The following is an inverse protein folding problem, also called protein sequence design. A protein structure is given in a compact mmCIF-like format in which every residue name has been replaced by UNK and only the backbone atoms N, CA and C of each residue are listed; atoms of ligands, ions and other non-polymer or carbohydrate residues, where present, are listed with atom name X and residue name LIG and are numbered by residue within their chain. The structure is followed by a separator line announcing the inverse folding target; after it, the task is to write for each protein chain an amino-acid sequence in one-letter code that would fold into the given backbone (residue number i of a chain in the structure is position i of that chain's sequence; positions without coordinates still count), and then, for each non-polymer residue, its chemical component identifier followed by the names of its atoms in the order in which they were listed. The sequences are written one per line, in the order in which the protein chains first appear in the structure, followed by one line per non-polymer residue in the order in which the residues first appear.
data_IF_290632835057
#
_entry.id   IF_290632835057
#
_cell.length_a   1.000
_cell.length_b   1.000
_cell.length_c   1.000
_cell.angle_alpha   90.00
_cell.angle_beta   90.00
_cell.angle_gamma   90.00
#
_symmetry.space_group_name_H-M   'P 1'
#
loop_
_entity.id
_entity.type
_entity.pdbx_description
1 polymer ?
#
# COMPACT_ATOMS: atom_id res chain seq x y z
N UNK A 1 -20.63 -11.37 35.10
CA UNK A 1 -19.16 -10.52 34.38
C UNK A 1 -18.91 -12.10 33.65
N UNK A 2 -18.84 -11.69 32.16
CA UNK A 2 -18.02 -12.43 31.48
C UNK A 2 -16.62 -12.19 31.49
N UNK A 3 -15.70 -13.83 31.86
CA UNK A 3 -14.52 -13.30 32.06
C UNK A 3 -13.59 -12.60 30.66
N UNK A 4 -12.40 -11.97 30.76
CA UNK A 4 -11.59 -11.81 30.01
C UNK A 4 -11.65 -12.65 28.66
N UNK A 5 -11.43 -13.95 28.78
CA UNK A 5 -11.63 -14.97 27.67
C UNK A 5 -12.54 -15.12 26.91
N UNK A 6 -13.56 -14.57 27.37
CA UNK A 6 -15.11 -14.72 26.66
C UNK A 6 -15.18 -13.51 25.42
N UNK A 7 -14.37 -12.45 25.49
CA UNK A 7 -14.16 -11.25 24.54
C UNK A 7 -13.59 -11.94 23.11
N UNK A 8 -12.78 -12.98 23.06
CA UNK A 8 -11.57 -12.67 22.05
C UNK A 8 -10.62 -12.40 21.77
N UNK A 9 -10.01 -12.63 21.30
CA UNK A 9 -8.54 -11.81 20.06
C UNK A 9 -8.81 -10.96 18.96
N UNK A 10 -8.51 -9.86 19.42
CA UNK A 10 -8.34 -8.96 17.92
C UNK A 10 -7.72 -9.78 17.02
N UNK A 11 -8.12 -9.76 15.54
CA UNK A 11 -7.31 -9.91 14.90
C UNK A 11 -5.56 -9.50 14.41
N UNK A 12 -4.51 -10.45 13.45
CA UNK A 12 -3.50 -9.43 13.75
C UNK A 12 -3.68 -8.56 12.61
N UNK A 13 -2.69 -7.04 13.26
CA UNK A 13 -2.67 -6.28 11.86
C UNK A 13 -4.18 -5.25 11.49
N UNK A 14 -5.12 -5.83 12.86
CA UNK A 14 -6.18 -5.19 12.77
C UNK A 14 -6.50 -3.32 12.42
N UNK A 15 -6.85 -3.23 11.48
CA UNK A 15 -6.62 -1.63 10.84
C UNK A 15 -8.33 -1.12 10.54
N UNK A 16 -8.76 -0.21 10.90
CA UNK A 16 -9.61 0.59 10.42
C UNK A 16 -9.60 1.46 9.60
N UNK A 17 -10.16 1.53 8.07
CA UNK A 17 -10.18 1.76 6.89
C UNK A 17 -11.31 2.82 6.94
N UNK A 18 -12.04 2.02 7.48
CA UNK A 18 -13.45 3.79 7.95
C UNK A 18 -13.82 3.35 9.14
N UNK A 19 -13.03 3.94 9.69
CA UNK A 19 -14.00 3.68 11.22
C UNK A 19 -15.56 3.05 11.71
N UNK A 20 -15.43 2.22 12.68
CA UNK A 20 -16.86 1.74 12.50
C UNK A 20 -17.61 0.71 11.25
N UNK A 21 -16.78 1.03 10.66
CA UNK A 21 -17.67 0.62 8.83
C UNK A 21 -16.54 -0.92 8.38
N UNK A 22 -16.25 0.05 7.86
CA UNK A 22 -15.05 -1.07 7.40
C UNK A 22 -13.30 -1.47 7.79
N UNK A 23 -12.87 -2.35 8.58
CA UNK A 23 -11.78 -2.86 8.66
C UNK A 23 -10.73 -3.65 7.78
N UNK A 24 -9.68 -3.88 7.87
CA UNK A 24 -8.43 -4.61 7.23
C UNK A 24 -7.89 -5.66 8.14
N UNK A 25 -7.46 -6.75 7.94
CA UNK A 25 -6.23 -7.46 8.70
C UNK A 25 -5.77 -8.90 8.38
N UNK A 26 -4.77 -9.25 8.88
CA UNK A 26 -4.48 -10.64 8.28
C UNK A 26 -5.70 -11.48 8.41
N UNK A 27 -5.41 -12.57 7.64
CA UNK A 27 -6.60 -13.96 7.48
C UNK A 27 -6.44 -14.00 8.65
N UNK A 28 -7.76 -14.50 9.56
CA UNK A 28 -8.27 -14.81 10.50
C UNK A 28 -7.08 -16.18 11.31
N UNK A 29 -6.70 -16.28 12.31
CA UNK A 29 -6.36 -17.47 12.74
C UNK A 29 -4.60 -17.32 12.34
N UNK A 30 -4.25 -16.28 11.86
CA UNK A 30 -3.27 -16.16 11.05
C UNK A 30 -2.38 -17.43 9.57
N UNK A 31 -1.10 -16.60 8.79
CA UNK A 31 -1.31 -17.79 7.54
C UNK A 31 0.17 -18.80 7.90
N UNK A 32 0.10 -19.85 6.76
CA UNK A 32 1.23 -20.35 6.48
C UNK A 32 1.28 -21.61 7.71
N UNK A 33 2.45 -21.30 8.10
CA UNK A 33 2.67 -22.22 9.69
C UNK A 33 2.16 -21.48 10.99
N UNK A 34 2.01 -20.07 11.36
CA UNK A 34 1.21 -19.81 11.90
C UNK A 34 -0.08 -19.82 12.02
N UNK A 35 -0.89 -20.56 11.06
CA UNK A 35 -2.01 -20.74 11.36
C UNK A 35 -3.13 -21.30 12.28
N UNK A 36 -3.36 -21.10 13.27
CA UNK A 36 -3.91 -21.92 14.21
C UNK A 36 -5.86 -21.68 14.21
N UNK A 37 -5.87 -22.72 14.44
CA UNK A 37 -7.51 -23.12 14.69
C UNK A 37 -8.22 -22.97 15.91
N UNK A 38 -7.40 -22.36 17.12
CA UNK A 38 -8.09 -22.09 18.46
C UNK A 38 -7.88 -19.90 18.31
N UNK A 39 -6.70 -19.68 17.51
CA UNK A 39 -6.80 -18.74 17.53
C UNK A 39 -7.45 -17.97 16.26
N UNK A 40 -7.78 -18.29 15.67
CA UNK A 40 -8.93 -18.49 14.23
C UNK A 40 -10.18 -18.38 15.02
N UNK A 41 -10.66 -19.47 15.70
CA UNK A 41 -11.86 -19.31 16.87
C UNK A 41 -12.13 -17.83 17.36
N UNK A 42 -11.16 -17.58 18.61
CA UNK A 42 -11.38 -16.41 19.00
C UNK A 42 -11.14 -15.36 18.64
N UNK A 43 -10.03 -15.10 17.25
CA UNK A 43 -10.55 -13.62 16.21
C UNK A 43 -11.87 -13.69 15.80
N UNK A 44 -12.49 -14.74 15.51
CA UNK A 44 -13.89 -15.00 14.99
C UNK A 44 -14.83 -14.13 15.78
N UNK A 45 -14.63 -14.98 17.33
CA UNK A 45 -15.62 -14.33 18.36
C UNK A 45 -15.47 -13.09 18.68
N UNK A 46 -14.29 -12.50 18.67
CA UNK A 46 -13.58 -10.95 18.83
C UNK A 46 -14.28 -9.93 17.67
N UNK A 47 -14.75 -11.00 16.43
CA UNK A 47 -15.24 -9.94 15.44
C UNK A 47 -16.72 -9.90 15.59
N UNK A 48 -17.39 -11.15 15.92
CA UNK A 48 -18.40 -11.01 16.12
C UNK A 48 -19.52 -10.39 17.37
N UNK A 49 -18.69 -10.87 18.39
CA UNK A 49 -18.49 -9.76 19.83
C UNK A 49 -18.36 -7.87 19.34
N UNK A 50 -17.70 -7.41 18.51
CA UNK A 50 -17.74 -5.93 17.97
C UNK A 50 -18.64 -5.85 17.10
N UNK A 51 -19.51 -6.77 16.84
CA UNK A 51 -20.65 -6.02 15.98
C UNK A 51 -20.13 -6.13 14.15
N UNK A 52 -19.19 -6.75 14.07
CA UNK A 52 -19.10 -7.28 12.48
C UNK A 52 -20.05 -8.19 12.11
N UNK A 53 -20.90 -7.80 11.17
CA UNK A 53 -21.70 -8.50 9.91
C UNK A 53 -20.99 -9.40 8.65
N UNK A 54 -20.07 -8.59 8.01
CA UNK A 54 -19.41 -9.17 6.65
C UNK A 54 -18.38 -9.31 6.95
N UNK A 55 -17.42 -10.40 6.14
CA UNK A 55 -16.34 -10.86 5.75
C UNK A 55 -16.14 -10.90 4.30
N UNK A 56 -15.16 -10.29 3.68
CA UNK A 56 -14.39 -10.23 2.73
C UNK A 56 -13.13 -11.02 2.66
N UNK A 57 -12.91 -12.38 1.90
CA UNK A 57 -11.84 -13.33 1.94
C UNK A 57 -11.35 -13.05 0.72
N UNK A 58 -10.34 -12.13 0.53
CA UNK A 58 -9.45 -12.26 -0.52
C UNK A 58 -8.70 -13.46 -1.11
N UNK A 59 -8.37 -14.61 0.21
CA UNK A 59 -7.57 -15.51 -0.37
C UNK A 59 -7.90 -16.15 -1.41
N UNK A 60 -6.44 -17.21 -2.24
CA UNK A 60 -6.31 -17.77 -3.53
C UNK A 60 -7.32 -18.85 -3.15
N UNK A 61 -7.73 -19.03 -2.59
CA UNK A 61 -8.12 -20.59 -2.36
C UNK A 61 -9.26 -20.42 -0.95
N UNK A 62 -10.58 -21.55 -0.61
CA UNK A 62 -11.61 -21.40 -0.38
C UNK A 62 -11.33 -21.72 1.32
N UNK A 63 -10.14 -21.79 1.68
CA UNK A 63 -9.93 -22.68 2.85
C UNK A 63 -10.37 -22.27 3.96
N UNK A 64 -11.07 -22.65 4.77
CA UNK A 64 -12.11 -22.67 6.39
C UNK A 64 -13.18 -21.23 6.42
N UNK A 65 -13.59 -21.26 5.35
CA UNK A 65 -14.63 -20.27 5.17
C UNK A 65 -15.70 -20.46 5.75
N UNK A 66 -16.14 -21.74 5.96
CA UNK A 66 -17.14 -22.16 7.30
C UNK A 66 -17.19 -22.09 8.14
N UNK A 67 -15.90 -21.31 9.06
CA UNK A 67 -15.68 -21.06 9.90
C UNK A 67 -16.03 -19.62 10.37
N UNK A 68 -16.82 -18.63 9.17
CA UNK A 68 -17.57 -17.46 9.45
C UNK A 68 -18.86 -18.47 9.54
N UNK A 69 -19.47 -18.91 9.05
CA UNK A 69 -20.76 -19.28 9.14
C UNK A 69 -21.15 -19.59 11.00
N UNK A 70 -20.14 -20.64 11.01
CA UNK A 70 -19.87 -20.72 12.87
C UNK A 70 -20.05 -19.92 13.53
N UNK A 71 -19.64 -18.84 13.20
CA UNK A 71 -19.43 -17.71 14.11
C UNK A 71 -20.45 -16.68 13.88
N UNK A 72 -21.52 -16.92 12.95
CA UNK A 72 -22.37 -16.05 12.51
C UNK A 72 -22.21 -14.61 11.79
N UNK A 73 -20.93 -15.27 10.85
CA UNK A 73 -20.74 -13.65 9.98
C UNK A 73 -21.25 -14.31 8.26
N UNK A 74 -21.83 -13.27 8.23
CA UNK A 74 -21.96 -13.93 6.70
C UNK A 74 -20.35 -13.40 5.71
N UNK A 75 -20.46 -14.00 4.87
CA UNK A 75 -19.22 -14.23 3.68
C UNK A 75 -19.24 -14.21 2.54
N UNK A 76 -18.46 -13.42 1.77
CA UNK A 76 -18.19 -13.68 0.55
C UNK A 76 -16.55 -14.31 0.24
N UNK A 77 -16.58 -15.10 -0.66
CA UNK A 77 -15.00 -15.05 -0.95
C UNK A 77 -14.68 -14.30 -2.85
N UNK A 78 -14.14 -13.61 -2.83
CA UNK A 78 -13.17 -12.91 -4.15
C UNK A 78 -11.80 -13.46 -4.01
N UNK A 79 -11.34 -14.51 -4.64
CA UNK A 79 -9.97 -14.61 -4.92
C UNK A 79 -9.61 -13.49 -5.34
N UNK A 80 -7.95 -13.06 -4.94
CA UNK A 80 -7.04 -12.14 -5.29
C UNK A 80 -5.89 -12.98 -5.76
N UNK A 81 -5.55 -13.94 -7.00
CA UNK A 81 -4.65 -14.41 -6.93
C UNK A 81 -3.57 -13.53 -7.80
N UNK A 82 -2.59 -14.26 -7.99
CA UNK A 82 -1.08 -13.57 -8.67
C UNK A 82 -1.55 -13.68 -10.36
N UNK A 83 -2.83 -14.76 -10.74
CA UNK A 83 -2.73 -14.83 -12.31
C UNK A 83 -4.23 -14.37 -12.72
N UNK A 84 -4.59 -13.66 -11.60
CA UNK A 84 -5.96 -13.18 -12.30
C UNK A 84 -6.03 -12.07 -12.98
N UNK A 85 -7.64 -11.94 -13.70
CA UNK A 85 -7.38 -10.42 -14.69
C UNK A 85 -7.76 -9.56 -13.28
N UNK A 86 -6.59 -9.02 -12.90
CA UNK A 86 -6.68 -7.95 -11.79
C UNK A 86 -7.75 -7.18 -11.60
N UNK A 87 -7.98 -6.09 -12.67
CA UNK A 87 -8.67 -4.95 -13.01
C UNK A 87 -10.53 -5.57 -12.67
N UNK A 88 -11.00 -6.54 -12.89
CA UNK A 88 -12.21 -7.73 -13.57
C UNK A 88 -12.27 -8.03 -11.50
N UNK A 89 -11.42 -8.69 -10.70
CA UNK A 89 -11.27 -8.76 -9.32
C UNK A 89 -11.36 -7.35 -8.78
N UNK A 90 -10.68 -6.50 -8.68
CA UNK A 90 -10.48 -5.21 -8.31
C UNK A 90 -12.35 -5.04 -8.08
N UNK A 91 -12.49 -4.70 -9.72
CA UNK A 91 -14.57 -4.46 -9.95
C UNK A 91 -15.35 -5.22 -8.84
N UNK A 92 -14.76 -6.80 -8.52
CA UNK A 92 -15.88 -7.28 -7.62
C UNK A 92 -15.57 -6.98 -6.44
N UNK A 93 -14.46 -7.29 -6.05
CA UNK A 93 -14.09 -6.39 -4.32
C UNK A 93 -14.60 -5.47 -4.08
N UNK A 94 -14.33 -4.28 -4.90
CA UNK A 94 -15.15 -2.93 -4.44
C UNK A 94 -16.36 -2.92 -4.72
N UNK A 95 -16.78 -3.74 -5.78
CA UNK A 95 -18.85 -3.70 -5.78
C UNK A 95 -19.42 -4.26 -4.58
N UNK A 96 -18.55 -5.56 -4.01
CA UNK A 96 -19.08 -6.08 -3.02
C UNK A 96 -19.30 -5.55 -1.72
N UNK A 97 -17.92 -5.03 -1.59
CA UNK A 97 -17.64 -3.76 0.26
C UNK A 97 -18.65 -2.40 -0.31
N UNK A 98 -19.21 -2.23 -1.51
CA UNK A 98 -19.64 -0.87 -1.70
C UNK A 98 -21.21 -1.20 -1.02
N UNK A 99 -21.62 -2.43 -1.66
CA UNK A 99 -23.02 -3.22 -1.89
C UNK A 99 -23.57 -2.67 -0.33
N UNK A 100 -22.19 -3.83 0.70
CA UNK A 100 -22.49 -3.82 1.87
C UNK A 100 -22.27 -2.95 3.22
N UNK A 101 -21.56 -1.74 2.21
CA UNK A 101 -21.47 -0.17 3.03
C UNK A 101 -22.47 0.81 2.62
N UNK A 102 -23.06 -0.08 1.51
CA UNK A 102 -24.68 0.81 1.73
C UNK A 102 -25.75 0.83 2.42
N UNK A 103 -25.71 0.01 3.69
CA UNK A 103 -26.00 -0.06 4.67
C UNK A 103 -25.48 0.01 5.73
N UNK A 104 -26.00 1.08 6.61
CA UNK A 104 -25.63 1.73 7.34
C UNK A 104 -25.01 1.11 8.91
N UNK A 105 -25.89 0.05 9.56
CA UNK A 105 -25.41 -0.73 10.22
C UNK A 105 -24.80 -2.28 9.63
N UNK A 106 -23.92 -2.32 8.42
CA UNK A 106 -23.22 -3.60 8.16
C UNK A 106 -21.71 -2.65 8.62
N UNK A 107 -20.95 -3.58 9.13
CA UNK A 107 -19.31 -3.71 9.36
C UNK A 107 -18.98 -4.93 8.90
N UNK A 108 -17.69 -4.43 8.10
CA UNK A 108 -16.75 -5.21 7.29
C UNK A 108 -15.63 -5.50 7.95
N UNK A 109 -15.21 -7.12 7.81
CA UNK A 109 -14.18 -7.08 7.87
C UNK A 109 -13.62 -7.49 6.56
N UNK A 110 -12.51 -6.99 5.45
CA UNK A 110 -11.38 -7.51 4.66
C UNK A 110 -10.07 -8.32 5.11
N UNK A 111 -10.31 -9.62 4.72
CA UNK A 111 -8.62 -9.78 4.83
C UNK A 111 -8.07 -10.48 3.24
N UNK A 112 -6.63 -11.07 3.19
CA UNK A 112 -5.89 -11.50 2.80
C UNK A 112 -4.91 -12.69 3.94
N UNK A 113 -4.22 -13.63 2.98
CA UNK A 113 -3.10 -14.27 3.57
C UNK A 113 -2.37 -13.86 4.63
N UNK A 114 -2.19 -12.67 4.46
CA UNK A 114 -1.11 -12.01 5.29
C UNK A 114 -1.36 -10.06 5.32
N UNK A 115 -1.58 -9.17 5.90
CA UNK A 115 -1.00 -7.72 5.73
C UNK A 115 -0.78 -7.16 5.67
N UNK A 116 -0.26 -7.63 3.63
CA UNK A 116 0.96 -7.24 2.85
C UNK A 116 0.53 -6.45 1.57
N UNK A 117 1.49 -6.28 1.06
CA UNK A 117 1.12 -4.79 0.02
C UNK A 117 0.29 -5.10 -1.17
N UNK A 118 -0.44 -6.33 -1.53
CA UNK A 118 -1.41 -6.70 -2.07
C UNK A 118 -2.56 -6.29 -1.46
N UNK A 119 -2.91 -6.80 -0.10
CA UNK A 119 -4.46 -6.35 0.28
C UNK A 119 -4.15 -4.43 0.62
N UNK A 120 -3.11 -4.04 0.95
CA UNK A 120 -2.70 -2.68 1.50
C UNK A 120 -3.36 -2.04 -0.19
N UNK A 121 -2.35 -2.47 -0.91
CA UNK A 121 -3.04 -1.97 -2.73
C UNK A 121 -4.69 -1.48 -2.61
N UNK A 122 -5.24 -2.97 -2.27
CA UNK A 122 -6.63 -2.91 -2.59
C UNK A 122 -7.62 -2.03 -1.93
N UNK A 123 -7.00 -1.79 -0.44
CA UNK A 123 -7.09 -0.70 0.53
C UNK A 123 -7.40 0.42 -0.11
N UNK A 124 -6.13 0.71 -0.74
CA UNK A 124 -5.90 2.37 -1.14
C UNK A 124 -6.67 2.42 -2.53
N UNK A 125 -6.98 1.06 -3.13
CA UNK A 125 -7.71 1.17 -4.55
C UNK A 125 -9.30 1.96 -4.09
N UNK A 126 -10.03 0.64 -3.27
CA UNK A 126 -10.75 1.29 -2.61
C UNK A 126 -11.71 2.28 -2.06
N UNK A 127 -10.57 3.56 -1.52
CA UNK A 127 -10.27 4.78 -1.25
C UNK A 127 -10.91 5.48 -2.45
N UNK A 128 -10.18 5.21 -3.75
CA UNK A 128 -10.33 5.58 -4.83
C UNK A 128 -11.80 5.53 -5.84
N UNK A 129 -11.90 4.11 -5.63
CA UNK A 129 -13.23 3.28 -6.04
C UNK A 129 -14.63 4.20 -5.49
N UNK A 130 -14.45 4.78 -4.26
CA UNK A 130 -15.39 5.16 -3.10
C UNK A 130 -16.14 6.66 -3.10
N UNK A 131 -14.59 7.16 -3.99
CA UNK A 131 -14.76 8.56 -3.94
C UNK A 131 -14.03 9.12 -2.60
N UNK A 132 -13.64 8.32 -1.88
CA UNK A 132 -13.04 9.05 -0.51
C UNK A 132 -11.93 10.01 -0.84
N UNK A 133 -10.86 9.46 -1.72
CA UNK A 133 -9.97 10.03 -2.58
C UNK A 133 -9.99 9.89 -4.03
N UNK A 134 -9.45 10.92 -4.51
CA UNK A 134 -9.60 11.43 -6.23
C UNK A 134 -8.55 10.98 -6.93
N UNK A 135 -7.17 11.14 -6.03
CA UNK A 135 -5.83 10.73 -6.79
C UNK A 135 -5.32 9.49 -6.35
N UNK A 136 -4.66 8.56 -7.20
CA UNK A 136 -3.90 7.47 -6.85
C UNK A 136 -2.62 7.93 -6.04
N UNK A 137 -1.65 8.74 -6.12
CA UNK A 137 -0.73 9.11 -5.20
C UNK A 137 -0.92 9.84 -3.72
N UNK A 138 -2.44 10.37 -3.88
CA UNK A 138 -2.87 10.83 -2.52
C UNK A 138 -3.28 9.27 -1.85
N UNK A 139 -4.15 8.95 -2.81
CA UNK A 139 -4.59 7.07 -1.67
C UNK A 139 -3.78 6.81 -1.17
N UNK A 140 -2.30 6.31 -2.04
CA UNK A 140 -1.24 6.12 -1.34
C UNK A 140 -0.58 6.77 0.30
N UNK A 141 -0.54 7.63 -0.20
CA UNK A 141 0.13 8.91 1.02
C UNK A 141 -0.85 8.23 2.62
N UNK A 142 -2.65 8.52 2.06
CA UNK A 142 -3.32 8.07 3.24
C UNK A 142 -3.16 6.78 3.38
N UNK A 143 -3.04 5.93 3.03
CA UNK A 143 -3.05 4.27 3.12
C UNK A 143 -1.70 4.19 4.04
N UNK A 144 -0.85 4.93 3.79
CA UNK A 144 0.67 4.54 3.89
C UNK A 144 0.29 5.52 5.53
N UNK A 145 -0.27 6.78 6.07
CA UNK A 145 -0.58 6.68 7.05
C UNK A 145 -1.18 6.21 8.17
N UNK A 146 -2.18 5.85 7.56
CA UNK A 146 -3.35 5.06 8.11
C UNK A 146 -2.65 3.61 8.83
N UNK A 147 -1.80 3.04 7.67
CA UNK A 147 -1.28 1.55 8.57
C UNK A 147 -0.19 1.73 8.95
N UNK A 148 0.74 3.07 8.94
CA UNK A 148 2.46 2.83 8.81
C UNK A 148 3.14 1.99 8.33
N UNK A 149 2.82 1.92 7.33
CA UNK A 149 3.66 0.59 6.33
C UNK A 149 3.89 1.28 4.96
N UNK A 150 4.80 1.19 3.89
CA UNK A 150 4.78 2.10 2.73
C UNK A 150 4.39 0.94 1.86
N UNK A 151 3.79 1.25 1.25
CA UNK A 151 3.41 0.63 -0.60
C UNK A 151 4.18 -0.04 -1.27
N UNK A 152 4.60 -0.92 -1.53
CA UNK A 152 5.48 -1.78 -2.38
C UNK A 152 5.05 -1.41 -3.49
N UNK A 153 5.69 -2.47 -4.98
CA UNK A 153 5.69 -2.37 -6.45
C UNK A 153 3.90 -2.94 -6.46
N UNK A 154 4.02 -4.41 -5.62
CA UNK A 154 2.55 -4.60 -6.38
C UNK A 154 1.23 -3.87 -5.45
N UNK A 155 1.57 -3.24 -4.90
CA UNK A 155 0.21 -2.54 -4.00
C UNK A 155 -0.25 -1.05 -4.99
N UNK A 156 1.01 -0.75 -5.67
CA UNK A 156 1.32 0.38 -6.90
C UNK A 156 0.50 -0.22 -7.83
N UNK A 157 0.93 -1.22 -8.20
CA UNK A 157 0.24 -1.55 -9.43
C UNK A 157 -1.09 -1.96 -9.31
N UNK A 158 -1.75 -2.14 -8.34
CA UNK A 158 -2.88 -2.04 -8.40
C UNK A 158 -4.13 -0.55 -8.04
N UNK A 159 -3.16 0.25 -7.60
CA UNK A 159 -3.69 1.53 -7.20
C UNK A 159 -3.54 2.06 -9.11
N UNK A 160 -2.77 1.48 -9.75
CA UNK A 160 -2.66 2.24 -11.09
C UNK A 160 -3.24 1.48 -12.08
N UNK A 161 -3.59 0.06 -12.03
CA UNK A 161 -4.97 -0.42 -12.42
C UNK A 161 -6.29 0.13 -12.30
N UNK A 162 -6.44 0.31 -10.77
CA UNK A 162 -7.42 1.22 -10.77
C UNK A 162 -8.11 2.65 -11.26
N UNK A 163 -7.16 2.95 -11.19
CA UNK A 163 -7.43 4.38 -12.22
C UNK A 163 -6.97 4.32 -13.50
N UNK A 164 -6.53 3.63 -13.96
CA UNK A 164 -6.46 3.16 -15.68
C UNK A 164 -7.56 2.52 -15.62
N UNK A 165 -7.92 1.65 -15.65
CA UNK A 165 -8.98 1.56 -15.65
C UNK A 165 -10.71 1.44 -15.23
N UNK A 166 -10.21 2.75 -15.06
CA UNK A 166 -11.49 4.00 -14.09
C UNK A 166 -12.47 3.07 -13.26
N UNK A 167 -12.39 2.20 -12.53
CA UNK A 167 -12.97 1.47 -11.37
C UNK A 167 -13.40 2.68 -10.22
N UNK A 168 -14.51 3.70 -10.48
CA UNK A 168 -14.58 4.63 -9.85
C UNK A 168 -16.63 4.18 -9.64
N UNK A 169 -16.63 4.06 -8.60
CA UNK A 169 -18.32 4.06 -8.02
C UNK A 169 -18.85 5.35 -8.40
N UNK A 170 -18.41 6.94 -8.68
CA UNK A 170 -19.14 7.63 -9.12
C UNK A 170 -17.88 8.27 -10.21
N UNK A 171 -18.59 9.74 -10.62
CA UNK A 171 -17.31 10.03 -11.72
C UNK A 171 -16.45 11.12 -11.17
N UNK A 172 -15.87 11.21 -11.30
CA UNK A 172 -14.53 11.85 -11.21
C UNK A 172 -14.84 13.51 -11.14
N UNK A 173 -14.40 14.46 -10.61
CA UNK A 173 -14.56 15.82 -10.82
C UNK A 173 -12.97 15.85 -11.79
N UNK A 174 -13.44 17.03 -13.06
CA UNK A 174 -12.61 17.21 -13.69
C UNK A 174 -11.04 17.42 -12.90
N UNK A 175 -9.66 17.00 -13.60
CA UNK A 175 -8.63 17.62 -12.65
C UNK A 175 -8.70 19.22 -12.69
N UNK A 176 -7.80 19.87 -11.85
CA UNK A 176 -7.76 20.43 -11.33
C UNK A 176 -6.40 21.26 -12.29
N UNK A 177 -6.88 22.28 -13.33
CA UNK A 177 -5.37 22.59 -14.24
C UNK A 177 -4.73 23.08 -12.92
N UNK A 178 -3.32 22.15 -13.56
CA UNK A 178 -2.15 23.16 -12.66
C UNK A 178 -1.90 24.29 -12.73
N UNK A 179 -1.55 25.07 -11.93
CA UNK A 179 -1.00 26.55 -11.99
C UNK A 179 0.03 26.63 -12.82
N UNK A 180 -0.24 27.02 -14.59
CA UNK A 180 1.04 27.47 -15.30
C UNK A 180 1.66 28.33 -14.35
N UNK A 181 2.80 27.42 -14.13
CA UNK A 181 4.11 28.55 -13.95
C UNK A 181 4.48 29.35 -14.63
N UNK A 182 4.80 31.06 -14.93
CA UNK A 182 4.78 31.63 -15.76
C UNK A 182 6.19 30.83 -16.38
N UNK A 183 6.24 30.79 -17.77
CA UNK A 183 7.44 29.96 -18.18
C UNK A 183 7.96 31.54 -18.27
N UNK A 184 9.29 31.72 -17.44
CA UNK A 184 10.20 33.41 -17.80
C UNK A 184 10.66 32.99 -18.90
N UNK A 185 10.83 33.96 -19.94
CA UNK A 185 11.55 33.70 -20.58
C UNK A 185 13.04 34.06 -20.65
N UNK A 186 13.35 32.66 -21.56
CA UNK A 186 14.94 32.61 -21.32
C UNK A 186 15.87 33.84 -21.54
N UNK A 187 16.61 34.16 -20.56
CA UNK A 187 17.61 35.43 -20.35
C UNK A 187 18.23 35.12 -21.97
N UNK A 188 18.44 36.47 -22.44
CA UNK A 188 19.33 36.84 -23.37
C UNK A 188 20.57 37.08 -23.23
N UNK A 189 21.52 35.48 -24.07
CA UNK A 189 22.63 36.02 -23.82
C UNK A 189 23.37 37.13 -24.18
N UNK A 190 24.40 37.81 -23.02
CA UNK A 190 24.98 38.64 -22.76
C UNK A 190 26.05 38.43 -24.45
N UNK A 191 26.06 38.96 -25.59
CA UNK A 191 26.85 39.57 -26.71
C UNK A 191 27.85 40.09 -25.73
N UNK A 192 29.36 38.95 -26.35
CA UNK A 192 31.00 39.53 -26.20
C UNK A 192 31.83 40.08 -26.91
N UNK A 193 31.23 41.74 -26.41
CA UNK A 193 32.86 42.32 -26.92
C UNK A 193 34.13 41.82 -27.02
N UNK A 194 34.67 41.73 -28.67
CA UNK A 194 36.12 41.76 -28.17
C UNK A 194 37.25 42.94 -28.12
N UNK A 195 37.45 43.09 -27.15
CA UNK A 195 38.93 43.98 -27.15
C UNK A 195 40.15 43.21 -27.24
N UNK A 196 41.21 43.66 -27.78
CA UNK A 196 42.59 43.01 -28.17
C UNK A 196 43.02 44.12 -27.06
N UNK A 197 43.98 43.30 -26.20
CA UNK A 197 45.29 44.30 -26.48
C UNK A 197 46.05 43.34 -25.53
N UNK A 198 47.28 43.38 -26.55
CA UNK A 198 48.78 42.68 -26.24
C UNK A 198 49.67 42.55 -24.92
N UNK A 199 50.48 41.92 -24.54
CA UNK A 199 51.96 42.01 -24.15
C UNK A 199 52.33 40.80 -23.07
N UNK A 200 53.39 39.88 -23.52
CA UNK A 200 54.48 39.74 -23.21
C UNK A 200 54.56 39.70 -21.85
N UNK A 201 55.36 38.41 -21.79
CA UNK A 201 56.47 38.17 -20.83
C UNK A 201 56.44 36.81 -19.66
N UNK A 202 56.98 35.76 -20.26
CA UNK A 202 58.52 35.33 -19.39
C UNK A 202 57.57 33.95 -18.04
N UNK A 203 58.50 32.76 -18.64
CA UNK A 203 58.40 31.48 -18.04
C UNK A 203 60.05 32.08 -17.09
N UNK A 204 60.45 31.23 -16.26
CA UNK A 204 60.22 29.46 -16.10
C UNK A 204 60.50 28.97 -14.58
N UNK A 205 60.13 27.78 -14.65
CA UNK A 205 60.69 26.76 -13.86
C UNK A 205 60.45 26.55 -12.35
N UNK A 206 60.47 25.71 -11.62
CA UNK A 206 60.93 24.03 -11.38
C UNK A 206 60.30 23.09 -10.59
N UNK A 207 60.02 22.37 -11.02
CA UNK A 207 60.58 21.17 -10.57
C UNK A 207 60.40 20.83 -9.13
N UNK A 208 60.03 19.00 -8.52
CA UNK A 208 60.57 18.77 -7.41
C UNK A 208 59.34 17.55 -7.22
N UNK A 209 59.19 16.23 -7.85
CA UNK A 209 59.86 14.49 -7.48
C UNK A 209 59.70 14.77 -5.71
N UNK A 210 58.37 13.88 -5.86
CA UNK A 210 59.05 12.09 -5.65
C UNK A 210 58.21 11.32 -4.78
N UNK A 211 57.73 10.02 -5.14
CA UNK A 211 57.68 9.09 -4.25
C UNK A 211 56.94 8.46 -3.00
N UNK A 212 56.65 7.78 -3.33
CA UNK A 212 56.71 6.02 -3.23
C UNK A 212 56.38 5.41 -1.80
N UNK A 213 55.62 4.83 -1.84
CA UNK A 213 55.26 3.40 -1.84
C UNK A 213 54.77 2.90 -0.16
N UNK A 214 53.81 2.17 0.06
CA UNK A 214 53.80 0.49 -0.41
C UNK A 214 53.52 -0.24 0.56
N UNK A 215 52.48 -1.16 0.50
CA UNK A 215 52.60 -2.39 1.19
C UNK A 215 52.51 -2.95 2.32
N UNK A 216 51.42 -3.86 2.99
CA UNK A 216 50.75 -4.56 3.55
C UNK A 216 49.83 -5.51 4.04
N UNK A 217 49.57 -6.65 3.26
CA UNK A 217 49.47 -7.88 3.22
C UNK A 217 49.53 -8.08 4.66
N UNK A 218 48.55 -9.13 5.10
CA UNK A 218 48.66 -9.63 6.64
C UNK A 218 47.11 -10.41 6.27
N UNK A 219 47.74 -12.10 6.13
CA UNK A 219 46.98 -13.00 5.79
C UNK A 219 46.70 -13.96 7.47
N UNK A 220 45.40 -14.85 7.71
CA UNK A 220 45.84 -15.87 7.93
C UNK A 220 44.33 -15.97 9.27
N UNK A 221 42.85 -16.79 9.85
CA UNK A 221 43.02 -17.94 9.78
C UNK A 221 42.83 -18.65 10.95
N UNK A 222 41.96 -18.94 11.14
CA UNK A 222 41.41 -20.34 12.17
C UNK A 222 40.83 -19.85 13.68
N UNK A 223 39.74 -19.82 14.04
CA UNK A 223 39.33 -21.35 14.97
C UNK A 223 37.87 -21.17 14.72
#
# INVERSE_FOLDING_TARGET
MKGRWAQGLEPRYFTWVITGRLAASERPGGFARNHRKVRRQEELLWLAGHGFTHVLSLLDSPHNLHAYDEAGLAYEHVPLGRHDELAERLHDVYTTIARWLDNPEERVLMHHEEFGDRLLGVVAGLLLYSGLVHEGPHAIVVLEKLTGRQLGSVGREIVAVTVNERLFRYPRPAPKPLPQTPVEPPAAKPTAAKERSKSKGAKPETAGKAKKAASGRGKKAKA
#
